data_IF_865355111240
#
_entry.id   IF_865355111240
#
_cell.length_a   1.000
_cell.length_b   1.000
_cell.length_c   1.000
_cell.angle_alpha   90.00
_cell.angle_beta   90.00
_cell.angle_gamma   90.00
#
_symmetry.space_group_name_H-M   'P 1'
#
loop_
_entity.id
_entity.type
_entity.pdbx_description
1 polymer ?
#
# COMPACT_ATOMS: atom_id res chain seq x y z
N UNK A 1 -28.72 -69.27 -44.36
CA UNK A 1 -28.57 -67.66 -44.46
C UNK A 1 -28.61 -66.81 -42.82
N UNK A 2 -26.81 -66.77 -42.58
CA UNK A 2 -26.66 -65.87 -41.30
C UNK A 2 -26.34 -64.37 -40.81
N UNK A 3 -27.41 -63.79 -40.47
CA UNK A 3 -27.27 -62.37 -40.39
C UNK A 3 -26.31 -62.30 -39.18
N UNK A 4 -25.46 -62.01 -39.05
CA UNK A 4 -24.50 -61.37 -38.31
C UNK A 4 -24.69 -60.28 -37.90
N UNK A 5 -25.68 -59.67 -36.79
CA UNK A 5 -25.47 -58.03 -36.05
C UNK A 5 -24.47 -57.72 -35.50
N UNK A 6 -23.46 -56.67 -36.03
CA UNK A 6 -22.05 -56.13 -35.88
C UNK A 6 -23.02 -55.15 -34.88
N UNK A 7 -22.89 -55.55 -33.43
CA UNK A 7 -23.06 -54.59 -32.48
C UNK A 7 -21.78 -53.28 -32.52
N UNK A 8 -22.20 -52.07 -32.64
CA UNK A 8 -21.22 -50.39 -33.02
C UNK A 8 -21.31 -50.61 -31.08
N UNK A 9 -20.09 -50.83 -30.19
CA UNK A 9 -19.64 -50.84 -29.52
C UNK A 9 -19.76 -49.22 -29.59
N UNK A 10 -19.99 -47.94 -29.03
CA UNK A 10 -20.28 -46.50 -28.80
C UNK A 10 -19.24 -46.71 -27.39
N UNK A 11 -17.81 -45.58 -27.57
CA UNK A 11 -16.81 -45.63 -26.82
C UNK A 11 -17.44 -44.13 -26.16
N UNK A 12 -18.04 -44.77 -24.75
CA UNK A 12 -18.34 -43.71 -24.13
C UNK A 12 -17.55 -43.34 -23.05
N UNK A 13 -16.09 -42.56 -23.56
CA UNK A 13 -15.25 -41.88 -23.04
C UNK A 13 -15.46 -40.07 -22.85
N UNK A 14 -16.57 -39.65 -22.87
CA UNK A 14 -16.56 -38.02 -22.24
C UNK A 14 -15.60 -38.49 -21.02
N UNK A 15 -14.48 -37.77 -20.71
CA UNK A 15 -13.67 -38.03 -19.35
C UNK A 15 -14.32 -37.53 -18.41
N UNK A 16 -15.12 -38.62 -17.65
CA UNK A 16 -15.61 -37.87 -16.35
C UNK A 16 -14.37 -37.93 -15.30
N UNK A 17 -14.12 -36.46 -14.78
CA UNK A 17 -13.09 -36.18 -14.03
C UNK A 17 -13.39 -37.46 -13.05
N UNK A 18 -12.33 -37.91 -11.77
CA UNK A 18 -12.22 -38.66 -10.81
C UNK A 18 -12.53 -37.76 -9.58
N UNK A 19 -13.27 -38.37 -8.66
CA UNK A 19 -13.83 -37.71 -7.38
C UNK A 19 -12.50 -36.82 -6.93
N UNK A 20 -11.32 -37.62 -6.74
CA UNK A 20 -9.98 -37.03 -6.35
C UNK A 20 -9.74 -35.75 -7.28
N UNK A 21 -9.49 -35.67 -8.90
CA UNK A 21 -9.61 -34.65 -9.70
C UNK A 21 -10.53 -33.58 -9.71
N UNK A 22 -11.98 -33.92 -9.28
CA UNK A 22 -12.56 -32.84 -8.98
C UNK A 22 -12.91 -32.07 -7.61
N UNK A 23 -12.10 -32.61 -6.67
CA UNK A 23 -11.98 -32.31 -5.72
C UNK A 23 -10.44 -31.21 -5.22
N UNK A 24 -9.78 -31.68 -5.80
CA UNK A 24 -8.54 -31.01 -6.37
C UNK A 24 -8.69 -29.74 -6.81
N UNK A 25 -10.09 -29.77 -8.04
CA UNK A 25 -10.51 -28.81 -8.74
C UNK A 25 -11.01 -27.47 -7.71
N UNK A 26 -12.15 -27.98 -6.72
CA UNK A 26 -12.41 -27.39 -6.17
C UNK A 26 -11.56 -26.82 -5.21
N UNK A 27 -10.86 -27.38 -4.50
CA UNK A 27 -9.95 -26.77 -3.29
C UNK A 27 -8.93 -25.87 -3.84
N UNK A 28 -8.56 -26.04 -5.13
CA UNK A 28 -7.98 -24.59 -6.35
C UNK A 28 -8.71 -23.78 -6.54
N UNK A 29 -10.29 -23.72 -7.10
CA UNK A 29 -10.69 -22.48 -6.72
C UNK A 29 -11.39 -21.94 -6.07
N UNK A 30 -11.37 -22.59 -4.46
CA UNK A 30 -11.49 -21.93 -2.71
C UNK A 30 -10.20 -21.06 -2.88
N UNK A 31 -9.13 -22.11 -2.96
CA UNK A 31 -7.94 -20.86 -2.75
C UNK A 31 -7.69 -19.87 -3.59
N UNK A 32 -7.98 -19.94 -4.71
CA UNK A 32 -8.17 -18.98 -5.48
C UNK A 32 -8.95 -17.63 -5.53
N UNK A 33 -10.42 -18.11 -4.96
CA UNK A 33 -11.68 -17.25 -4.24
C UNK A 33 -10.85 -16.14 -3.64
N UNK A 34 -10.28 -17.18 -2.44
CA UNK A 34 -10.01 -16.34 -0.70
C UNK A 34 -8.38 -15.64 -1.47
N UNK A 35 -8.14 -16.33 -2.28
CA UNK A 35 -6.92 -15.55 -2.41
C UNK A 35 -7.16 -13.85 -2.93
N UNK A 36 -8.19 -14.18 -4.17
CA UNK A 36 -8.95 -12.63 -4.45
C UNK A 36 -9.67 -11.65 -3.85
N UNK A 37 -10.28 -12.35 -3.12
CA UNK A 37 -11.56 -12.00 -1.97
C UNK A 37 -10.17 -10.62 -0.98
N UNK A 38 -9.38 -11.70 -0.75
CA UNK A 38 -8.43 -11.08 0.23
C UNK A 38 -7.33 -9.62 -1.01
N UNK A 39 -7.21 -9.58 -1.95
CA UNK A 39 -6.27 -9.11 -2.68
C UNK A 39 -7.53 -7.56 -3.38
N UNK A 40 -8.78 -7.53 -2.78
CA UNK A 40 -9.27 -6.57 -3.53
C UNK A 40 -9.24 -5.34 -2.18
N UNK A 41 -9.22 -3.98 -3.31
CA UNK A 41 -9.37 -3.25 -2.52
C UNK A 41 -10.83 -2.71 -1.83
N UNK A 42 -10.25 -2.21 -0.87
CA UNK A 42 -11.62 -1.38 -0.09
C UNK A 42 -12.21 -0.95 -0.62
N UNK A 43 -13.75 -0.67 -0.46
CA UNK A 43 -14.40 0.45 -1.14
C UNK A 43 -13.93 2.16 -0.43
N UNK A 44 -13.87 3.16 -1.28
CA UNK A 44 -13.64 4.03 -0.52
C UNK A 44 -15.65 4.47 0.12
N UNK A 45 -15.44 4.54 1.97
CA UNK A 45 -16.38 5.13 2.57
C UNK A 45 -16.63 6.82 2.48
N UNK A 46 -18.31 7.02 2.01
CA UNK A 46 -18.24 8.49 2.43
C UNK A 46 -17.96 9.47 3.50
N UNK A 47 -18.09 10.41 3.16
CA UNK A 47 -17.53 11.31 4.70
C UNK A 47 -16.10 11.10 5.02
N UNK A 48 -15.52 11.90 5.79
CA UNK A 48 -13.89 12.06 5.83
C UNK A 48 -13.70 10.76 7.13
N UNK A 49 -13.10 9.81 7.08
CA UNK A 49 -12.74 8.54 7.93
C UNK A 49 -11.80 9.04 8.68
N UNK A 50 -10.61 10.07 8.38
CA UNK A 50 -9.21 10.55 8.77
C UNK A 50 -9.34 11.76 8.47
N UNK A 51 -10.13 12.97 9.58
CA UNK A 51 -10.26 13.79 9.44
C UNK A 51 -9.18 14.83 9.82
N UNK A 52 -7.89 14.43 10.89
CA UNK A 52 -7.25 14.88 11.56
C UNK A 52 -5.76 15.07 10.77
N UNK A 53 -5.08 16.41 10.34
CA UNK A 53 -3.80 16.46 9.76
C UNK A 53 -2.64 16.32 10.50
N UNK A 54 -1.41 15.00 9.65
CA UNK A 54 -0.64 14.91 10.66
C UNK A 54 0.28 15.40 11.65
N UNK A 55 0.36 14.90 12.90
CA UNK A 55 1.24 15.90 13.92
C UNK A 55 2.46 15.75 14.27
N UNK A 56 3.55 16.64 14.03
CA UNK A 56 4.89 16.27 14.00
C UNK A 56 5.16 17.38 15.00
N UNK A 57 6.50 17.25 15.76
CA UNK A 57 7.21 18.09 16.45
C UNK A 57 9.17 17.87 16.12
N UNK A 58 9.66 19.14 15.50
CA UNK A 58 11.05 18.77 15.25
C UNK A 58 11.92 18.52 16.84
N UNK A 59 12.49 17.53 16.04
CA UNK A 59 13.69 16.93 17.52
C UNK A 59 14.82 17.44 16.96
N UNK A 60 15.49 18.05 18.53
CA UNK A 60 16.70 18.91 18.12
C UNK A 60 18.33 17.69 18.10
N UNK A 61 17.97 16.77 19.39
CA UNK A 61 19.43 16.30 20.01
C UNK A 61 18.98 14.70 19.89
N UNK A 62 17.96 14.17 18.97
CA UNK A 62 17.80 13.27 19.04
C UNK A 62 18.83 11.88 18.34
N UNK A 63 19.20 11.00 19.23
CA UNK A 63 20.43 10.17 18.54
C UNK A 63 20.55 9.21 17.62
N UNK A 64 20.98 9.34 16.38
CA UNK A 64 21.10 8.49 15.20
C UNK A 64 21.49 7.46 15.84
N UNK A 65 21.02 6.23 14.70
CA UNK A 65 20.93 4.59 14.88
C UNK A 65 21.22 4.22 13.89
N UNK A 66 21.44 3.25 13.73
CA UNK A 66 21.64 1.90 12.79
C UNK A 66 20.44 1.03 12.29
N UNK A 67 20.45 0.86 11.31
CA UNK A 67 19.41 0.10 10.46
C UNK A 67 19.63 -0.30 9.25
N UNK A 68 19.88 -1.97 8.98
CA UNK A 68 20.21 -2.45 7.79
C UNK A 68 21.40 -1.86 6.69
N UNK A 69 22.48 -1.49 7.72
CA UNK A 69 23.74 -0.47 7.02
C UNK A 69 23.56 0.56 6.82
N UNK A 70 22.43 0.96 7.28
CA UNK A 70 22.14 2.63 7.34
C UNK A 70 22.34 3.38 8.29
N UNK A 71 22.63 4.88 8.18
CA UNK A 71 22.57 5.61 9.84
C UNK A 71 21.20 6.03 9.12
N UNK A 72 20.19 6.23 10.52
CA UNK A 72 18.97 6.86 10.13
C UNK A 72 19.64 7.99 11.26
N UNK A 73 18.50 9.22 11.35
CA UNK A 73 18.71 10.29 11.83
C UNK A 73 17.34 10.67 11.87
N UNK A 74 16.58 10.82 13.15
CA UNK A 74 15.31 11.71 13.49
C UNK A 74 15.09 12.98 13.30
N UNK A 75 14.31 13.24 13.08
CA UNK A 75 14.27 14.81 12.17
C UNK A 75 12.92 15.33 13.23
N UNK A 76 11.86 14.61 13.21
CA UNK A 76 10.75 14.71 14.07
C UNK A 76 9.92 13.71 14.22
N UNK A 77 9.19 13.79 15.45
CA UNK A 77 8.13 12.71 15.59
C UNK A 77 7.04 13.34 14.75
N UNK A 78 6.36 12.06 14.56
CA UNK A 78 5.36 11.70 13.46
C UNK A 78 3.81 10.99 13.57
N UNK A 79 2.91 11.32 13.70
CA UNK A 79 1.71 10.40 13.63
C UNK A 79 0.87 11.23 12.55
N UNK A 80 0.12 9.72 12.55
CA UNK A 80 -0.51 10.54 11.21
C UNK A 80 -2.03 8.92 10.95
N UNK A 81 -3.39 9.77 11.37
CA UNK A 81 -4.08 8.69 10.59
C UNK A 81 -4.72 9.44 9.20
N UNK A 82 -4.37 7.93 8.18
CA UNK A 82 -4.82 8.25 7.04
C UNK A 82 -5.57 7.23 6.13
N UNK A 83 -6.46 7.85 5.19
CA UNK A 83 -7.02 7.22 4.05
C UNK A 83 -5.87 6.36 3.00
N UNK A 84 -5.72 5.06 2.96
CA UNK A 84 -4.91 4.68 1.97
C UNK A 84 -5.49 4.73 0.72
N UNK A 85 -5.05 5.78 -0.25
CA UNK A 85 -5.44 6.40 -1.68
C UNK A 85 -4.16 5.11 -2.94
N UNK A 86 -3.57 4.62 -2.45
CA UNK A 86 -2.59 3.41 -3.23
C UNK A 86 -1.44 2.73 -2.12
N UNK A 87 -0.97 1.80 -2.18
CA UNK A 87 -0.21 1.01 -2.16
C UNK A 87 0.98 0.97 -3.27
N UNK A 88 2.41 0.88 -3.12
CA UNK A 88 3.34 0.48 -4.21
C UNK A 88 4.14 -0.08 -3.44
N UNK A 89 4.24 -1.94 -4.21
CA UNK A 89 5.44 -2.45 -3.42
C UNK A 89 6.89 -2.36 -4.29
N UNK A 90 7.93 -2.53 -3.49
CA UNK A 90 9.33 -2.57 -3.91
C UNK A 90 9.96 -3.79 -3.49
N UNK A 91 9.82 -4.63 -4.09
CA UNK A 91 11.21 -6.26 -3.90
C UNK A 91 12.69 -5.88 -4.44
N UNK A 92 13.08 -4.73 -5.19
CA UNK A 92 14.72 -4.91 -5.64
C UNK A 92 15.04 -3.44 -5.09
N UNK A 93 16.85 -3.75 -5.08
CA UNK A 93 17.11 -2.60 -5.38
C UNK A 93 17.38 -2.34 -3.58
N UNK A 94 18.66 -0.78 -3.50
CA UNK A 94 18.81 -0.74 -2.54
C UNK A 94 17.74 -0.22 -1.51
N UNK A 95 16.78 1.13 -2.16
CA UNK A 95 15.69 1.61 -2.03
C UNK A 95 14.59 0.56 -1.34
N UNK A 96 14.46 -0.53 -2.06
CA UNK A 96 13.02 -1.56 -2.16
C UNK A 96 13.46 -2.24 -0.68
N UNK A 97 14.81 -2.35 -0.53
CA UNK A 97 14.66 -3.23 0.84
C UNK A 97 14.83 -2.35 1.78
N UNK A 98 15.42 -1.03 1.70
CA UNK A 98 15.09 -0.01 3.20
C UNK A 98 13.49 -0.07 3.31
N UNK A 99 12.90 0.58 2.05
CA UNK A 99 11.63 1.15 2.24
C UNK A 99 10.85 0.11 1.40
N UNK A 100 10.37 -0.82 1.50
CA UNK A 100 9.69 -2.04 0.64
C UNK A 100 8.02 -1.76 0.37
N UNK A 101 7.59 -0.76 1.28
CA UNK A 101 6.26 0.09 0.27
C UNK A 101 6.25 1.49 1.03
N UNK A 102 5.55 1.89 -0.24
CA UNK A 102 4.90 2.82 -0.10
C UNK A 102 3.48 3.35 -0.26
N UNK A 103 3.23 4.29 0.26
CA UNK A 103 1.85 4.67 0.74
C UNK A 103 1.22 5.96 0.20
N UNK A 104 0.41 6.04 -0.89
CA UNK A 104 -0.44 7.30 -0.79
C UNK A 104 -1.36 7.60 0.03
N UNK A 105 -1.11 8.62 1.02
CA UNK A 105 -2.12 8.70 1.81
C UNK A 105 -3.19 9.50 1.47
N UNK A 106 -4.19 9.95 2.63
CA UNK A 106 -5.19 11.24 2.55
C UNK A 106 -5.31 11.16 3.67
N UNK A 107 -5.87 12.35 4.24
CA UNK A 107 -6.46 12.90 5.51
C UNK A 107 -7.21 14.16 5.04
N UNK A 108 -7.88 14.73 5.82
CA UNK A 108 -8.68 15.90 6.25
C UNK A 108 -9.78 15.52 4.73
N UNK A 109 -10.69 16.36 3.65
CA UNK A 109 -10.83 16.13 2.79
C UNK A 109 -10.62 15.19 1.68
N UNK A 110 -9.31 14.24 1.91
CA UNK A 110 -8.58 13.75 1.11
C UNK A 110 -8.97 12.02 1.99
N UNK A 111 -9.66 12.29 2.86
CA UNK A 111 -10.11 10.80 3.20
C UNK A 111 -11.29 10.58 3.10
N UNK A 112 -12.27 11.47 2.28
CA UNK A 112 -13.80 11.49 1.97
C UNK A 112 -13.66 10.68 0.57
N UNK A 113 -14.32 9.62 0.57
CA UNK A 113 -14.73 8.53 -0.64
C UNK A 113 -15.39 9.48 -1.86
N UNK A 114 -16.55 10.52 -1.49
CA UNK A 114 -17.02 10.99 -2.48
C UNK A 114 -15.82 12.38 -3.32
N UNK A 115 -14.80 12.59 -2.40
CA UNK A 115 -14.11 12.98 -2.97
C UNK A 115 -12.96 12.00 -4.28
N UNK A 116 -12.55 11.67 -3.05
CA UNK A 116 -11.39 10.65 -3.36
C UNK A 116 -11.76 9.77 -4.63
N UNK A 117 -12.95 9.53 -5.15
CA UNK A 117 -13.37 8.58 -5.68
C UNK A 117 -14.11 9.15 -7.49
N UNK A 118 -13.06 10.44 -7.33
CA UNK A 118 -13.28 11.39 -8.72
C UNK A 118 -12.21 11.74 -8.71
N UNK A 119 -10.70 11.19 -7.76
CA UNK A 119 -9.50 11.59 -8.36
C UNK A 119 -8.94 10.48 -8.92
N UNK A 120 -8.08 10.26 -10.10
CA UNK A 120 -7.24 9.40 -10.54
C UNK A 120 -5.95 9.30 -9.89
N UNK A 121 -5.58 7.94 -9.14
CA UNK A 121 -4.36 8.09 -8.12
C UNK A 121 -3.47 7.00 -9.17
N UNK A 122 -2.30 7.77 -9.32
CA UNK A 122 -1.27 6.25 -9.48
C UNK A 122 0.54 6.66 -8.92
N UNK A 123 0.92 6.09 -8.57
CA UNK A 123 2.24 6.24 -8.04
C UNK A 123 3.11 5.46 -9.04
N UNK A 124 4.60 6.03 -9.24
CA UNK A 124 5.22 5.45 -10.26
C UNK A 124 6.68 5.84 -9.71
N UNK A 125 7.71 5.20 -9.64
CA UNK A 125 9.10 5.73 -9.60
C UNK A 125 9.15 6.12 -8.14
N UNK A 126 8.59 6.06 -7.13
CA UNK A 126 8.62 6.59 -5.67
C UNK A 126 7.81 7.63 -5.84
N UNK A 127 6.74 8.43 -6.74
CA UNK A 127 6.29 9.53 -6.69
C UNK A 127 4.43 9.02 -6.47
N UNK A 128 4.21 10.00 -6.24
CA UNK A 128 2.18 9.91 -6.44
C UNK A 128 1.85 10.36 -7.33
N UNK A 129 0.67 10.48 -8.34
CA UNK A 129 0.57 11.10 -9.07
C UNK A 129 -1.18 11.31 -8.86
N UNK A 130 -1.90 12.30 -9.49
CA UNK A 130 -3.37 12.44 -9.26
C UNK A 130 -3.59 13.28 -10.35
N UNK A 131 -4.96 12.74 -10.95
CA UNK A 131 -5.61 13.64 -12.07
C UNK A 131 -6.68 13.87 -11.80
N UNK A 132 -7.52 14.73 -12.62
CA UNK A 132 -9.06 14.91 -12.62
C UNK A 132 -9.24 15.57 -13.58
N UNK A 133 -10.56 15.42 -14.42
CA UNK A 133 -11.06 16.43 -15.35
C UNK A 133 -11.94 17.50 -14.79
N UNK A 134 -12.20 17.41 -13.59
CA UNK A 134 -13.25 18.15 -12.92
C UNK A 134 -12.71 18.17 -11.20
N UNK A 135 -12.18 19.00 -10.56
CA UNK A 135 -11.38 18.99 -9.22
C UNK A 135 -13.39 18.95 -8.57
N UNK A 136 -13.17 17.81 -7.81
CA UNK A 136 -13.83 17.86 -6.51
C UNK A 136 -13.96 19.31 -5.26
N UNK A 137 -12.55 18.97 -4.93
CA UNK A 137 -12.46 20.52 -4.52
C UNK A 137 -11.22 21.57 -4.95
N UNK A 138 -10.77 22.43 -4.24
CA UNK A 138 -8.96 23.26 -4.69
C UNK A 138 -8.08 22.35 -4.86
N UNK A 139 -7.65 22.48 -5.70
CA UNK A 139 -6.22 21.84 -5.87
C UNK A 139 -5.01 21.87 -5.10
N UNK A 140 -5.11 22.84 -3.92
CA UNK A 140 -4.17 23.15 -3.29
C UNK A 140 -4.94 21.95 -2.29
N UNK A 141 -5.98 21.94 -1.78
CA UNK A 141 -6.93 20.99 -1.04
C UNK A 141 -6.57 19.56 -1.17
N UNK A 142 -6.48 19.35 -2.13
CA UNK A 142 -5.80 17.65 -3.16
C UNK A 142 -4.21 17.87 -2.12
N UNK A 143 -3.52 18.51 -2.72
CA UNK A 143 -2.09 18.88 -2.40
C UNK A 143 -1.59 18.56 -0.97
N UNK A 144 -2.10 19.75 -0.14
CA UNK A 144 -1.82 19.68 1.17
C UNK A 144 -2.88 18.53 2.21
N UNK A 145 -4.03 18.08 1.53
CA UNK A 145 -4.48 16.42 2.47
C UNK A 145 -3.70 15.31 1.99
N UNK A 146 -2.82 15.29 1.02
CA UNK A 146 -2.45 14.19 0.62
C UNK A 146 -0.79 13.75 -0.03
N UNK A 147 -0.04 12.77 0.72
CA UNK A 147 1.47 12.61 0.25
C UNK A 147 1.48 10.98 -0.15
N UNK A 148 2.54 10.81 -0.85
CA UNK A 148 3.02 9.98 -0.96
C UNK A 148 4.47 9.23 0.27
N UNK A 149 4.27 8.67 0.87
CA UNK A 149 4.97 8.23 2.23
C UNK A 149 5.54 7.08 1.91
N UNK A 150 7.10 6.95 2.48
CA UNK A 150 8.16 5.81 2.25
C UNK A 150 8.39 5.65 3.22
N UNK A 151 7.84 4.14 3.82
CA UNK A 151 7.81 3.57 5.00
C UNK A 151 8.98 2.59 5.38
N UNK A 152 9.90 3.05 6.56
CA UNK A 152 10.65 2.10 6.89
C UNK A 152 10.21 1.53 8.33
N UNK A 153 10.25 0.02 8.00
CA UNK A 153 9.39 -0.63 9.15
C UNK A 153 10.70 -0.52 10.22
N UNK A 154 10.75 -0.32 11.22
CA UNK A 154 11.49 -0.85 12.28
C UNK A 154 11.87 -2.01 12.76
N UNK A 155 10.61 -3.03 12.48
CA UNK A 155 11.06 -4.61 13.34
C UNK A 155 9.87 -4.80 11.83
N UNK A 156 10.23 -6.58 11.53
CA UNK A 156 9.76 -7.18 11.09
C UNK A 156 8.04 -7.60 10.82
N UNK A 157 7.31 -7.57 11.75
CA UNK A 157 6.08 -7.39 12.30
C UNK A 157 5.05 -6.32 11.82
N UNK A 158 5.80 -5.30 12.06
CA UNK A 158 5.74 -4.04 11.68
C UNK A 158 5.75 -4.11 10.12
N UNK A 159 6.91 -4.43 9.16
CA UNK A 159 7.00 -4.68 7.84
C UNK A 159 5.58 -5.62 7.35
N UNK A 160 5.84 -6.48 7.65
CA UNK A 160 4.21 -7.60 7.47
C UNK A 160 3.09 -6.74 7.65
N UNK A 161 2.67 -5.89 8.37
CA UNK A 161 1.44 -5.13 8.72
C UNK A 161 1.83 -4.11 7.03
N UNK A 162 2.60 -3.43 7.27
CA UNK A 162 2.57 -2.26 5.93
C UNK A 162 2.27 -3.12 4.54
N UNK A 163 3.36 -4.35 4.40
CA UNK A 163 2.97 -4.84 3.30
C UNK A 163 1.06 -5.64 2.86
N UNK A 164 0.79 -5.52 3.99
CA UNK A 164 -1.01 -5.82 3.57
C UNK A 164 -1.29 -5.16 3.68
N UNK A 165 -1.26 -3.58 4.18
CA UNK A 165 -2.05 -2.55 3.62
C UNK A 165 -3.06 -2.45 2.45
N UNK A 166 -3.54 -2.19 2.24
CA UNK A 166 -4.82 -1.88 1.16
C UNK A 166 -5.58 -0.37 0.65
N UNK A 167 -5.15 -0.04 -0.44
CA UNK A 167 -6.09 0.95 -1.04
C UNK A 167 -7.36 0.77 -0.23
N UNK A 168 -8.21 1.91 -0.06
CA UNK A 168 -9.48 2.13 0.96
C UNK A 168 -9.37 1.86 2.64
N UNK A 169 -8.09 1.09 2.96
CA UNK A 169 -8.23 0.98 4.55
C UNK A 169 -7.72 2.80 5.02
N UNK A 170 -8.42 2.84 6.41
CA UNK A 170 -7.24 3.74 7.60
C UNK A 170 -6.70 2.70 7.71
N UNK A 171 -5.00 3.64 8.29
CA UNK A 171 -3.94 3.70 8.50
C UNK A 171 -3.75 4.04 9.55
N UNK A 172 -3.05 3.71 10.84
CA UNK A 172 -2.32 4.46 12.01
C UNK A 172 -0.66 4.65 11.79
N UNK A 173 -0.12 5.73 11.86
CA UNK A 173 1.26 5.73 11.63
C UNK A 173 1.82 6.10 12.63
N UNK A 174 2.61 5.81 13.23
CA UNK A 174 3.59 6.43 14.44
C UNK A 174 5.15 6.09 14.83
N UNK A 175 5.87 7.36 14.95
CA UNK A 175 7.40 7.31 14.65
C UNK A 175 8.13 8.09 14.43
N UNK A 176 8.97 8.31 13.39
CA UNK A 176 9.86 9.82 13.02
C UNK A 176 9.98 10.23 11.70
N UNK A 177 9.82 10.95 11.35
CA UNK A 177 10.46 11.71 10.17
C UNK A 177 11.74 11.62 9.92
N UNK A 178 12.68 11.05 8.93
CA UNK A 178 14.19 10.30 9.06
C UNK A 178 14.86 11.11 7.90
N UNK A 179 16.33 11.35 8.23
CA UNK A 179 16.90 11.03 7.00
C UNK A 179 18.00 9.91 7.03
N UNK A 180 18.29 9.57 5.99
CA UNK A 180 19.19 8.16 6.11
C UNK A 180 20.40 8.05 5.17
N UNK A 181 21.27 7.87 6.05
CA UNK A 181 22.59 7.87 5.30
C UNK A 181 23.47 6.46 4.95
N UNK A 182 23.96 6.30 3.97
CA UNK A 182 25.17 4.51 3.52
C UNK A 182 26.16 5.41 4.22
N UNK A 183 27.42 4.88 4.01
CA UNK A 183 29.02 4.49 4.16
C UNK A 183 29.30 5.19 3.32
N UNK A 184 28.79 4.82 2.00
CA UNK A 184 29.12 5.40 0.64
C UNK A 184 28.79 6.67 0.44
N UNK A 185 28.34 7.51 1.06
CA UNK A 185 27.92 9.07 0.73
C UNK A 185 26.23 9.25 0.23
N UNK A 186 26.04 8.15 -0.01
CA UNK A 186 24.38 7.64 -0.38
C UNK A 186 23.30 8.03 0.67
N UNK A 187 22.47 9.09 -0.05
CA UNK A 187 21.19 9.96 1.35
C UNK A 187 19.66 9.90 0.87
N UNK A 188 19.16 9.78 1.71
CA UNK A 188 17.72 10.15 1.23
C UNK A 188 17.04 11.08 2.94
N UNK A 189 16.72 11.89 2.07
CA UNK A 189 16.17 12.89 3.22
C UNK A 189 14.47 13.14 3.27
N UNK A 190 14.03 13.10 4.37
CA UNK A 190 12.49 13.22 4.54
C UNK A 190 12.45 14.68 4.42
N UNK A 191 11.17 15.13 3.70
CA UNK A 191 10.71 16.57 3.96
C UNK A 191 10.21 17.02 5.30
N UNK A 192 10.31 17.88 5.35
CA UNK A 192 9.30 18.37 7.05
C UNK A 192 8.64 19.71 6.62
N UNK A 193 8.22 19.77 5.73
CA UNK A 193 6.79 20.18 5.34
C UNK A 193 5.81 19.80 4.73
N UNK A 194 4.41 20.13 4.70
CA UNK A 194 3.25 19.95 4.05
C UNK A 194 3.16 20.81 2.95
N UNK A 195 3.98 21.37 2.52
CA UNK A 195 3.21 22.44 1.96
C UNK A 195 4.08 22.33 0.37
N UNK A 196 5.17 21.77 -0.03
CA UNK A 196 6.05 21.38 -0.69
C UNK A 196 5.37 20.41 -1.81
N UNK A 197 5.99 20.76 -2.91
CA UNK A 197 5.33 19.50 -4.12
C UNK A 197 6.82 19.52 -4.90
N UNK A 198 6.64 18.16 -5.61
CA UNK A 198 7.87 17.78 -6.58
C UNK A 198 9.04 16.59 -5.75
N UNK A 199 9.99 17.19 -6.54
CA UNK A 199 11.19 16.48 -5.43
C UNK A 199 11.54 17.11 -4.27
N UNK A 200 11.55 15.82 -3.28
CA UNK A 200 12.03 16.47 -1.95
C UNK A 200 10.95 16.52 -1.10
N UNK A 201 9.26 16.64 -1.76
CA UNK A 201 8.18 17.03 -1.05
C UNK A 201 7.99 15.65 -0.63
N UNK A 202 8.52 13.89 -0.57
CA UNK A 202 7.56 13.43 0.15
C UNK A 202 8.68 13.05 1.70
N UNK A 203 7.62 12.16 2.27
CA UNK A 203 8.24 11.98 3.65
C UNK A 203 8.92 10.59 3.85
N UNK A 204 9.79 10.40 4.42
CA UNK A 204 10.49 9.13 4.76
C UNK A 204 10.34 8.87 6.19
N UNK A 205 9.80 8.12 6.34
CA UNK A 205 9.14 7.59 8.09
C UNK A 205 9.42 6.27 8.67
N UNK A 206 10.04 6.34 9.49
CA UNK A 206 10.82 5.37 10.68
C UNK A 206 9.31 5.19 11.34
N UNK A 207 8.94 3.99 10.85
CA UNK A 207 7.67 3.43 11.70
C UNK A 207 8.03 2.27 12.70
N UNK A 208 7.44 2.81 13.70
CA UNK A 208 7.53 2.09 15.33
C UNK A 208 6.34 1.43 15.21
N UNK A 209 5.33 2.53 15.26
CA UNK A 209 4.02 1.58 15.25
C UNK A 209 3.11 1.91 13.93
N UNK A 210 2.37 0.81 13.58
CA UNK A 210 1.68 0.70 12.41
C UNK A 210 0.14 0.16 12.63
N UNK A 211 -0.74 0.13 12.30
CA UNK A 211 -2.36 -0.21 12.27
C UNK A 211 -3.06 0.18 11.12
N UNK A 212 -3.91 -0.97 10.67
CA UNK A 212 -4.68 -0.71 9.30
C UNK A 212 -6.18 -1.79 9.42
N UNK A 213 -7.13 -0.50 9.28
CA UNK A 213 -8.54 -0.87 9.76
C UNK A 213 -9.36 -1.03 8.40
N UNK A 214 -10.23 -1.23 8.19
CA UNK A 214 -11.70 -0.95 7.44
C UNK A 214 -12.09 -0.36 7.85
N UNK A 215 -12.60 0.91 7.26
CA UNK A 215 -13.51 1.98 7.70
C UNK A 215 -15.28 1.66 7.68
#
# INVERSE_FOLDING_TARGET
>A
MVIIKKLYRIPNQAGQLSVEKMAALVLALLVLAVAWYRFQPVKFQDGPVAPDFPRQEILRDEPSFEHGGYTVIPMASFELEALVLGAKHYNWGRTGRLVPVDLALGWGPMSDGRIVGKIGIHQYNRFYHWWTRNPPIQRREIEINSANMHLIPAREDIAREIKRAKRGQVVSIEGYLVHVKGDDGWSWNTSLTREDIGWGACELIWVEDFSARTP
#
